data_IF_494712767887
#
_entry.id   IF_494712767887
#
_cell.length_a   1.000
_cell.length_b   1.000
_cell.length_c   1.000
_cell.angle_alpha   90.00
_cell.angle_beta   90.00
_cell.angle_gamma   90.00
#
_symmetry.space_group_name_H-M   'P 1'
#
loop_
_entity.id
_entity.type
_entity.pdbx_description
1 polymer ?
#
# COMPACT_ATOMS: atom_id res chain seq x y z
N UNK A 1 -16.74 6.64 -8.11
CA UNK A 1 -15.62 5.57 -7.41
C UNK A 1 -16.52 4.61 -6.78
N UNK A 2 -16.22 3.12 -7.05
CA UNK A 2 -16.79 2.14 -6.19
C UNK A 2 -15.32 1.14 -5.23
N UNK A 3 -15.99 0.52 -4.62
CA UNK A 3 -14.96 -0.21 -3.92
C UNK A 3 -13.62 -0.86 -4.36
N UNK A 4 -12.66 -0.98 -4.48
CA UNK A 4 -11.43 -1.76 -5.37
C UNK A 4 -11.01 -2.79 -4.82
N UNK A 5 -10.31 -3.49 -5.00
CA UNK A 5 -9.98 -4.32 -4.31
C UNK A 5 -8.61 -5.10 -5.42
N UNK A 6 -7.69 -4.77 -4.95
CA UNK A 6 -6.10 -5.20 -5.62
C UNK A 6 -5.30 -6.16 -5.19
N UNK A 7 -4.90 -6.85 -5.25
CA UNK A 7 -3.96 -7.73 -4.60
C UNK A 7 -2.28 -8.58 -4.99
N UNK A 8 -1.88 -8.11 -4.45
CA UNK A 8 -0.18 -8.46 -5.13
C UNK A 8 0.65 -9.63 -4.55
N UNK A 9 1.02 -11.07 -5.52
CA UNK A 9 2.04 -12.08 -4.63
C UNK A 9 3.34 -11.07 -4.81
N UNK A 10 3.96 -11.37 -3.41
CA UNK A 10 5.49 -10.40 -3.34
C UNK A 10 6.53 -11.68 -3.64
N UNK A 11 6.17 -12.97 -3.57
CA UNK A 11 7.01 -13.52 -3.54
C UNK A 11 7.75 -13.91 -5.04
N UNK A 12 9.23 -13.96 -4.53
CA UNK A 12 10.10 -13.68 -5.91
C UNK A 12 10.39 -12.45 -6.47
N UNK A 13 9.76 -11.10 -5.92
CA UNK A 13 10.20 -10.02 -5.98
C UNK A 13 11.33 -8.94 -5.37
N UNK A 14 11.74 -8.10 -5.53
CA UNK A 14 12.60 -7.44 -5.04
C UNK A 14 12.05 -5.83 -5.06
N UNK A 15 11.64 -5.54 -3.89
CA UNK A 15 10.66 -3.81 -4.48
C UNK A 15 11.71 -2.94 -4.20
N UNK A 16 13.03 -2.94 -3.82
CA UNK A 16 13.88 -2.37 -4.15
C UNK A 16 14.95 -1.93 -5.63
N UNK A 17 13.99 -2.47 -6.34
CA UNK A 17 14.51 -2.28 -7.47
C UNK A 17 14.21 -1.20 -7.97
N UNK A 18 14.85 -0.41 -9.47
CA UNK A 18 14.68 0.18 -9.35
C UNK A 18 13.06 0.95 -10.08
N UNK A 19 12.47 -0.15 -10.71
CA UNK A 19 11.43 -0.17 -11.55
C UNK A 19 9.99 0.02 -11.06
N UNK A 20 10.36 -0.03 -9.43
CA UNK A 20 9.55 0.15 -8.62
C UNK A 20 9.89 1.85 -7.71
N UNK A 21 10.72 2.62 -7.95
CA UNK A 21 11.20 3.75 -7.57
C UNK A 21 9.62 4.91 -7.42
N UNK A 22 9.28 4.79 -8.44
CA UNK A 22 8.12 5.66 -8.86
C UNK A 22 6.98 5.48 -7.96
N UNK A 23 6.95 4.09 -7.27
CA UNK A 23 6.07 4.15 -6.45
C UNK A 23 6.10 4.30 -5.30
N UNK A 24 6.93 4.92 -4.55
CA UNK A 24 7.98 4.69 -3.11
C UNK A 24 8.21 5.65 -2.54
N UNK A 25 8.06 6.68 -2.05
CA UNK A 25 7.99 7.35 -0.97
C UNK A 25 9.72 6.93 -0.06
N UNK A 26 10.26 8.18 -0.25
CA UNK A 26 11.72 8.54 0.48
C UNK A 26 11.38 7.50 2.22
N UNK A 27 10.70 8.42 2.62
CA UNK A 27 10.32 7.88 4.03
C UNK A 27 9.94 6.45 4.24
N UNK A 28 9.04 5.59 3.27
CA UNK A 28 8.72 4.32 3.31
C UNK A 28 9.90 3.90 3.09
N UNK A 29 10.99 4.32 1.95
CA UNK A 29 12.27 3.28 1.71
C UNK A 29 13.28 2.96 3.43
N UNK A 30 13.38 4.26 3.73
CA UNK A 30 13.76 4.61 5.50
C UNK A 30 13.30 3.82 6.21
N UNK A 31 11.96 3.60 6.45
CA UNK A 31 11.50 3.02 7.35
C UNK A 31 11.79 1.54 7.28
N UNK A 32 11.61 0.92 5.96
CA UNK A 32 11.85 -0.43 5.75
C UNK A 32 13.10 -0.34 6.22
N UNK A 33 14.28 -0.15 6.32
CA UNK A 33 15.66 -0.31 6.58
C UNK A 33 15.46 -0.97 8.41
N UNK A 34 14.44 -0.19 8.54
CA UNK A 34 14.41 -0.68 10.74
C UNK A 34 13.94 -1.70 10.80
N UNK A 35 13.35 -2.74 9.64
CA UNK A 35 12.73 -3.86 9.61
C UNK A 35 13.84 -4.96 9.91
N UNK A 36 14.09 -5.52 10.61
CA UNK A 36 15.25 -6.61 10.96
C UNK A 36 15.04 -7.68 9.83
N UNK A 37 13.89 -8.50 9.50
CA UNK A 37 13.84 -9.12 8.73
C UNK A 37 13.73 -8.80 7.22
N UNK A 38 14.29 -9.26 6.32
CA UNK A 38 14.21 -9.09 4.59
C UNK A 38 13.05 -9.34 4.23
N UNK A 39 12.12 -9.99 4.72
CA UNK A 39 10.90 -10.49 4.39
C UNK A 39 9.71 -9.07 4.58
N UNK A 40 10.08 -9.00 6.07
CA UNK A 40 9.32 -7.67 6.52
C UNK A 40 9.50 -6.50 5.84
N UNK A 41 10.93 -6.62 5.28
CA UNK A 41 11.55 -5.00 4.65
C UNK A 41 10.06 -5.07 3.25
N UNK A 42 10.56 -6.17 2.30
CA UNK A 42 9.71 -6.60 1.26
C UNK A 42 8.28 -5.89 1.41
N UNK A 43 7.46 -6.86 2.40
CA UNK A 43 6.22 -6.62 2.44
C UNK A 43 5.96 -4.95 3.11
N UNK A 44 6.92 -4.52 3.40
CA UNK A 44 6.62 -3.03 3.91
C UNK A 44 6.75 -1.93 2.77
N UNK A 45 7.48 -2.27 1.97
CA UNK A 45 7.71 -1.41 -0.06
C UNK A 45 6.67 -2.43 -0.28
N UNK A 46 6.09 -3.18 -0.21
CA UNK A 46 5.09 -3.95 -1.28
C UNK A 46 3.56 -3.11 -0.96
N UNK A 47 3.63 -2.90 -0.09
CA UNK A 47 2.40 -2.35 0.44
C UNK A 47 1.98 -0.81 -0.34
N UNK A 48 2.52 -0.07 -0.12
CA UNK A 48 3.06 1.27 -1.04
C UNK A 48 3.27 1.23 -2.68
N UNK A 49 3.88 0.46 -3.00
CA UNK A 49 4.02 -0.03 -4.26
C UNK A 49 2.55 -0.45 -5.18
N UNK A 50 1.98 -1.12 -4.45
CA UNK A 50 0.79 -1.66 -4.26
C UNK A 50 -0.74 -0.66 -4.31
N UNK A 51 -0.03 0.32 -3.00
CA UNK A 51 -1.11 1.57 -2.95
C UNK A 51 -1.00 2.59 -4.28
N UNK A 52 0.03 2.61 -4.68
CA UNK A 52 0.24 3.97 -5.52
C UNK A 52 -0.32 2.98 -7.27
N UNK A 53 0.06 2.05 -7.23
CA UNK A 53 -0.07 0.97 -9.08
C UNK A 53 -2.13 1.09 -8.33
N UNK A 54 -2.37 1.10 -7.62
CA UNK A 54 -3.99 0.95 -7.48
C UNK A 54 -4.56 2.38 -7.62
N UNK A 55 -4.06 3.16 -7.24
CA UNK A 55 -4.14 4.81 -7.65
C UNK A 55 -4.35 5.22 -9.06
N UNK A 56 -2.75 4.63 -9.67
CA UNK A 56 -3.34 4.31 -11.06
C UNK A 56 -4.01 4.03 -11.62
N UNK A 57 -3.89 2.45 -11.38
CA UNK A 57 -5.19 1.92 -12.22
C UNK A 57 -6.31 2.39 -11.99
N UNK A 58 -7.00 2.68 -10.58
CA UNK A 58 -8.50 3.61 -10.76
C UNK A 58 -8.73 4.57 -11.33
N UNK A 59 -7.90 5.18 -11.61
CA UNK A 59 -7.58 6.78 -12.71
C UNK A 59 -7.98 7.74 -11.33
N UNK A 60 -7.57 7.90 -10.52
CA UNK A 60 -8.04 8.19 -9.13
C UNK A 60 -7.37 10.26 -9.66
N UNK A 61 -7.11 10.56 -10.49
CA UNK A 61 -6.27 11.83 -10.87
C UNK A 61 -5.24 12.26 -10.25
N UNK A 62 -4.83 11.30 -9.08
CA UNK A 62 -3.69 12.35 -7.96
C UNK A 62 -2.54 11.52 -8.38
N UNK A 63 -1.30 12.84 -8.25
CA UNK A 63 0.09 12.21 -8.54
C UNK A 63 0.38 11.15 -7.48
N UNK A 64 1.39 10.63 -8.08
CA UNK A 64 1.81 8.75 -7.04
C UNK A 64 3.67 9.34 -7.36
N UNK A 65 4.10 8.64 -5.89
CA UNK A 65 3.27 8.17 -4.98
C UNK A 65 2.70 9.48 -4.25
N UNK A 66 1.81 8.77 -3.83
CA UNK A 66 0.56 9.57 -3.18
C UNK A 66 1.27 9.88 -1.81
N UNK A 67 0.75 11.04 -1.03
CA UNK A 67 1.25 11.26 0.15
C UNK A 67 -0.25 11.25 1.32
N UNK A 68 0.43 9.83 2.13
CA UNK A 68 -0.87 9.65 3.01
C UNK A 68 -0.25 9.50 4.32
N UNK A 69 -1.27 10.03 5.60
CA UNK A 69 -1.31 9.78 6.64
C UNK A 69 -1.80 8.80 7.68
N UNK A 70 -1.86 8.53 8.65
CA UNK A 70 -2.18 7.83 9.69
C UNK A 70 -2.73 8.41 10.84
N UNK A 71 -4.07 8.29 10.91
CA UNK A 71 -5.04 8.58 11.96
C UNK A 71 -4.60 8.20 13.72
N UNK A 72 -5.46 8.53 14.51
CA UNK A 72 -4.53 8.28 16.00
C UNK A 72 -5.00 6.53 16.54
N UNK A 73 -5.79 5.80 15.14
CA UNK A 73 -6.12 4.35 15.56
C UNK A 73 -4.97 3.57 14.40
N UNK A 74 -3.78 4.41 13.63
CA UNK A 74 -3.22 3.50 12.75
C UNK A 74 -3.40 3.98 11.53
N UNK A 75 -4.93 4.02 11.19
CA UNK A 75 -5.45 3.80 10.02
C UNK A 75 -5.12 4.55 8.64
N UNK A 76 -4.47 4.15 7.74
CA UNK A 76 -4.08 5.26 7.09
C UNK A 76 -5.38 6.00 5.98
N UNK A 77 -5.11 7.60 5.63
CA UNK A 77 -6.10 8.18 4.80
C UNK A 77 -4.89 9.20 3.91
N UNK A 78 -5.99 9.75 3.09
CA UNK A 78 -5.02 10.82 2.23
C UNK A 78 -5.86 11.88 2.34
N UNK A 79 -4.62 12.58 3.00
CA UNK A 79 -5.36 14.20 3.74
C UNK A 79 -5.13 15.16 2.70
N UNK A 80 -5.09 14.87 1.10
CA UNK A 80 -5.78 15.98 0.28
C UNK A 80 -6.15 15.48 -0.67
N UNK A 81 -7.12 14.30 -0.51
CA UNK A 81 -7.92 14.08 -1.65
C UNK A 81 -8.68 12.90 -0.35
N UNK A 82 -9.75 13.77 0.55
CA UNK A 82 -10.84 13.34 1.60
C UNK A 82 -11.97 12.54 1.18
N UNK A 83 -12.04 12.14 -0.41
CA UNK A 83 -13.13 11.51 -1.07
C UNK A 83 -13.22 9.88 -1.05
N UNK A 84 -11.59 9.84 -0.77
CA UNK A 84 -11.01 8.51 -1.48
C UNK A 84 -10.33 7.83 -0.01
N UNK A 85 -11.01 6.53 -0.06
CA UNK A 85 -11.07 5.71 1.35
C UNK A 85 -9.76 4.99 1.03
N UNK A 86 -8.41 4.76 1.46
CA UNK A 86 -7.53 3.64 1.63
C UNK A 86 -7.28 2.71 2.58
N UNK A 87 -6.89 1.46 2.37
CA UNK A 87 -6.40 0.85 3.53
C UNK A 87 -5.65 -0.04 2.45
N UNK A 88 -4.75 -1.12 3.53
CA UNK A 88 -3.88 -2.16 3.22
C UNK A 88 -3.78 -3.19 4.24
N UNK A 89 -3.73 -4.76 3.96
CA UNK A 89 -3.02 -5.99 4.57
C UNK A 89 -2.23 -6.54 4.07
N UNK A 90 -1.41 -7.12 4.52
CA UNK A 90 -0.87 -8.78 4.44
C UNK A 90 -0.95 -9.50 4.88
N UNK A 91 -0.59 -10.95 4.17
CA UNK A 91 -0.65 -11.95 4.72
C UNK A 91 0.21 -13.26 3.86
N UNK A 92 1.14 -13.83 4.66
CA UNK A 92 2.33 -14.94 3.96
C UNK A 92 2.52 -13.62 2.64
N UNK A 93 3.15 -14.15 1.68
CA UNK A 93 3.11 -13.48 0.53
C UNK A 93 2.68 -12.70 0.00
N UNK A 94 1.32 -12.70 0.42
CA UNK A 94 0.03 -11.51 -0.30
C UNK A 94 0.12 -10.12 0.20
N UNK A 95 -0.28 -9.13 -0.48
CA UNK A 95 -0.55 -7.64 -0.30
C UNK A 95 -1.86 -7.40 -1.31
N UNK A 96 -2.94 -6.79 -0.06
CA UNK A 96 -4.13 -6.27 -0.84
C UNK A 96 -3.75 -5.25 0.11
N UNK A 97 -4.84 -4.25 -1.21
CA UNK A 97 -5.20 -2.75 -1.15
C UNK A 97 -6.29 -2.39 -1.48
N UNK A 98 -7.13 -1.87 -0.29
CA UNK A 98 -8.77 -1.40 -1.01
C UNK A 98 -8.60 0.02 -1.77
N UNK A 99 -9.38 0.53 -2.22
CA UNK A 99 -10.23 1.95 -2.36
C UNK A 99 -11.30 1.87 -2.43
N UNK A 100 -11.86 2.98 -1.85
CA UNK A 100 -13.21 3.19 -2.01
C UNK A 100 -13.73 4.51 -1.66
N UNK A 101 -14.86 5.07 -2.09
CA UNK A 101 -15.44 6.00 -1.95
C UNK A 101 -16.03 6.26 -0.38
N UNK A 102 -16.30 5.37 -0.08
CA UNK A 102 -16.99 5.36 1.38
C UNK A 102 -15.45 4.50 1.97
N UNK A 103 -15.45 4.59 3.56
CA UNK A 103 -14.72 4.48 4.83
C UNK A 103 -15.34 2.59 4.83
N UNK A 104 -13.76 2.26 4.46
CA UNK A 104 -13.58 0.34 4.40
C UNK A 104 -12.20 0.00 5.65
N UNK A 105 -12.55 -1.22 6.22
CA UNK A 105 -11.28 -2.04 6.71
C UNK A 105 -11.21 -3.17 6.02
N UNK A 106 -10.04 -3.32 6.16
CA UNK A 106 -9.24 -5.04 5.47
C UNK A 106 -8.55 -5.47 6.68
N UNK A 107 -9.29 -7.10 6.74
CA UNK A 107 -8.56 -7.61 7.55
C UNK A 107 -7.98 -9.12 6.41
N UNK A 108 -7.10 -9.02 6.44
CA UNK A 108 -6.43 -10.70 5.46
C UNK A 108 -5.92 -11.13 6.55
N UNK A 109 -6.44 -12.82 6.76
CA UNK A 109 -5.90 -13.43 7.18
C UNK A 109 -5.52 -14.90 6.94
N UNK A 110 -4.06 -15.25 7.07
CA UNK A 110 -3.98 -16.80 6.83
C UNK A 110 -4.71 -17.98 7.53
N UNK A 111 -5.91 -18.37 6.57
CA UNK A 111 -6.31 -19.76 7.20
C UNK A 111 -5.83 -20.96 6.82
N UNK A 112 -5.19 -21.77 7.38
CA UNK A 112 -3.94 -22.65 7.23
C UNK A 112 -4.22 -23.79 7.89
#
# INVERSE_FOLDING_TARGET
>A
MRTRIYAMNTDGKDYTDECYAPYLTRSRKDESLKRQKPRDRQLYLAAEVLLNRALELSDAGMAIPAVYSRNAYGKPYLPLHTGIYINWSHSGTWVICVLSDREVGIDLQMIG
#
